data_IF_363906761316
#
_entry.id   IF_363906761316
#
_cell.length_a   1.000
_cell.length_b   1.000
_cell.length_c   1.000
_cell.angle_alpha   90.00
_cell.angle_beta   90.00
_cell.angle_gamma   90.00
#
_symmetry.space_group_name_H-M   'P 1'
#
loop_
_entity.id
_entity.type
_entity.pdbx_description
1 polymer ?
#
# COMPACT_ATOMS: atom_id res chain seq x y z
N UNK A 1 4.13 -8.88 -4.83
CA UNK A 1 3.33 -7.39 -4.79
C UNK A 1 5.26 -6.91 -4.69
N UNK A 2 5.47 -5.84 -4.93
CA UNK A 2 6.23 -4.64 -4.53
C UNK A 2 6.01 -3.39 -4.80
N UNK A 3 7.05 -2.91 -3.81
CA UNK A 3 6.88 -1.52 -3.57
C UNK A 3 7.90 -0.91 -3.52
N UNK A 4 8.04 0.59 -4.38
CA UNK A 4 9.54 1.32 -4.34
C UNK A 4 9.54 2.18 -3.45
N UNK A 5 9.97 2.42 -2.24
CA UNK A 5 10.25 3.53 -1.69
C UNK A 5 10.88 5.04 -2.00
N UNK A 6 10.52 6.00 -1.76
CA UNK A 6 11.28 7.44 -2.03
C UNK A 6 12.65 7.51 -1.71
N UNK A 7 13.12 6.52 -1.02
CA UNK A 7 14.43 5.91 -0.38
C UNK A 7 15.32 5.61 -1.90
N UNK A 8 14.75 4.62 -2.41
CA UNK A 8 14.99 3.69 -3.85
C UNK A 8 14.77 2.33 -3.22
N UNK A 9 14.74 2.39 -2.45
CA UNK A 9 14.76 0.76 -1.36
C UNK A 9 13.33 0.31 -1.99
N UNK A 10 13.54 -0.90 -2.72
CA UNK A 10 12.88 -2.00 -2.94
C UNK A 10 12.13 -2.80 -2.09
N UNK A 11 10.80 -2.81 -2.06
CA UNK A 11 10.21 -4.15 -0.80
C UNK A 11 9.58 -5.16 -1.49
N UNK A 12 9.46 -6.01 -1.86
CA UNK A 12 8.74 -7.08 -2.59
C UNK A 12 8.35 -8.00 -2.06
N UNK A 13 7.54 -9.02 -2.29
CA UNK A 13 7.48 -10.73 -1.32
C UNK A 13 6.31 -11.40 -2.73
N UNK A 14 6.87 -12.48 -2.77
CA UNK A 14 6.77 -13.49 -3.71
C UNK A 14 5.36 -13.76 -3.05
N UNK A 15 4.14 -14.20 -3.59
CA UNK A 15 3.01 -14.81 -3.56
C UNK A 15 2.62 -15.67 -4.80
N UNK A 16 2.53 -17.13 -3.66
CA UNK A 16 2.20 -18.48 -4.55
C UNK A 16 0.48 -18.13 -5.10
N UNK A 17 -0.14 -17.36 -4.63
CA UNK A 17 -1.42 -17.30 -5.20
C UNK A 17 -1.86 -15.88 -5.17
N UNK A 18 -3.21 -15.85 -6.31
CA UNK A 18 -3.85 -14.57 -5.70
C UNK A 18 -4.01 -13.57 -5.03
N UNK A 19 -3.78 -11.88 -5.43
CA UNK A 19 -3.64 -11.04 -4.01
C UNK A 19 -5.18 -11.22 -3.59
N UNK A 20 -5.30 -11.48 -2.28
CA UNK A 20 -6.35 -11.08 -1.43
C UNK A 20 -6.37 -9.74 -1.13
N UNK A 21 -7.29 -8.88 -0.02
CA UNK A 21 -7.21 -7.86 0.31
C UNK A 21 -7.24 -8.08 1.84
N UNK A 22 -6.91 -9.16 2.57
CA UNK A 22 -6.09 -9.43 3.58
C UNK A 22 -4.31 -9.77 3.22
N UNK A 23 -3.83 -10.43 2.30
CA UNK A 23 -2.53 -10.32 1.98
C UNK A 23 -2.23 -8.82 1.46
N UNK A 24 -2.96 -8.11 0.98
CA UNK A 24 -2.53 -6.68 0.29
C UNK A 24 -2.42 -5.82 1.75
N UNK A 25 -2.92 -5.99 2.83
CA UNK A 25 -3.15 -5.17 4.10
C UNK A 25 -2.07 -5.33 5.22
N UNK A 26 -1.95 -7.00 4.82
CA UNK A 26 -0.57 -7.79 6.18
C UNK A 26 0.54 -6.74 5.25
N UNK A 27 0.81 -6.69 3.72
CA UNK A 27 2.40 -6.36 3.11
C UNK A 27 2.11 -4.60 3.49
N UNK A 28 0.99 -3.87 3.29
CA UNK A 28 1.05 -2.46 3.30
C UNK A 28 1.78 -2.68 5.02
N UNK A 29 0.80 -3.22 5.79
CA UNK A 29 1.14 -2.84 7.24
C UNK A 29 2.87 -3.20 7.61
N UNK A 30 3.65 -4.56 7.28
CA UNK A 30 4.76 -4.11 7.28
C UNK A 30 5.72 -3.00 6.75
N UNK A 31 4.88 -3.00 5.42
CA UNK A 31 6.19 -1.80 5.32
C UNK A 31 5.74 -0.39 6.06
N UNK A 32 4.56 -0.34 6.47
CA UNK A 32 4.45 1.18 7.21
C UNK A 32 4.77 0.56 8.44
N UNK A 33 4.76 -0.31 9.50
CA UNK A 33 5.82 -0.81 10.19
C UNK A 33 7.35 -0.08 10.23
N UNK A 34 8.12 -0.50 9.06
CA UNK A 34 9.05 -0.43 8.98
C UNK A 34 9.76 1.38 8.79
N UNK A 35 8.86 2.08 8.01
CA UNK A 35 8.68 3.25 7.75
C UNK A 35 8.47 4.13 8.79
N UNK A 36 7.57 3.67 9.73
CA UNK A 36 7.09 4.00 11.02
C UNK A 36 8.12 3.97 12.29
N UNK A 37 9.44 3.24 12.31
CA UNK A 37 10.42 2.44 13.12
C UNK A 37 11.72 3.21 12.44
N UNK A 38 11.83 3.27 11.08
CA UNK A 38 12.82 3.84 10.58
C UNK A 38 13.23 5.38 10.50
N UNK A 39 12.18 5.75 9.99
CA UNK A 39 12.26 7.10 9.54
C UNK A 39 11.56 8.14 10.50
N UNK A 40 10.24 7.44 11.07
CA UNK A 40 9.13 8.20 12.02
C UNK A 40 8.83 9.68 11.15
N UNK A 41 8.37 8.73 9.97
CA UNK A 41 7.55 9.67 9.05
C UNK A 41 6.16 8.92 8.40
N UNK A 42 5.12 9.52 8.55
CA UNK A 42 3.83 9.22 7.59
C UNK A 42 4.12 8.50 6.46
N UNK A 43 3.45 7.39 5.70
CA UNK A 43 3.76 6.91 4.44
C UNK A 43 3.10 7.24 3.61
N UNK A 44 2.95 7.71 2.27
CA UNK A 44 2.03 8.05 1.53
C UNK A 44 2.11 6.63 0.61
N UNK A 45 1.40 5.96 0.03
CA UNK A 45 1.50 5.06 -0.85
C UNK A 45 0.41 5.15 -1.99
N UNK A 46 1.04 5.45 -3.17
CA UNK A 46 0.27 5.29 -4.52
C UNK A 46 -0.05 4.12 -5.41
N UNK A 47 -1.02 3.70 -5.47
CA UNK A 47 -1.66 2.49 -5.75
C UNK A 47 -2.40 2.67 -6.90
N UNK A 48 -2.21 1.41 -7.80
CA UNK A 48 -2.90 1.39 -8.85
C UNK A 48 -4.64 1.51 -8.65
N UNK A 49 -5.38 1.47 -9.49
CA UNK A 49 -7.27 0.87 -9.17
C UNK A 49 -7.71 -0.55 -9.41
N UNK A 50 -6.54 -1.17 -8.95
CA UNK A 50 -7.00 -2.59 -9.08
C UNK A 50 -8.67 -2.94 -7.99
N UNK A 51 -9.54 -4.17 -8.44
CA UNK A 51 -10.36 -4.32 -8.04
C UNK A 51 -10.41 -4.38 -6.25
N UNK A 52 -9.43 -5.24 -6.08
CA UNK A 52 -9.43 -5.57 -5.05
C UNK A 52 -8.97 -4.27 -3.82
N UNK A 53 -8.33 -3.49 -4.29
CA UNK A 53 -8.62 -1.62 -3.75
C UNK A 53 -9.92 -1.32 -3.45
N UNK A 54 -10.56 -2.04 -3.94
CA UNK A 54 -12.13 -0.96 -3.87
C UNK A 54 -13.44 -1.89 -2.84
N UNK A 55 -12.57 -3.10 -2.88
CA UNK A 55 -13.26 -3.86 -1.72
C UNK A 55 -14.37 -3.38 -0.56
N UNK A 56 -15.00 -3.41 0.61
CA UNK A 56 -15.25 -3.25 1.55
C UNK A 56 -14.60 -3.41 2.75
N UNK A 57 -13.95 -4.47 2.75
CA UNK A 57 -13.19 -4.91 3.11
C UNK A 57 -11.72 -4.49 3.95
N UNK A 58 -11.25 -4.41 1.85
CA UNK A 58 -10.27 -2.96 2.16
C UNK A 58 -10.68 -1.45 2.95
N UNK A 59 -11.54 -1.67 2.61
CA UNK A 59 -11.78 0.42 3.26
C UNK A 59 -11.80 -0.04 5.03
N UNK A 60 -12.00 -0.79 5.46
CA UNK A 60 -11.47 -0.85 7.29
C UNK A 60 -10.14 -1.07 6.85
N UNK A 61 -9.41 -1.73 6.14
CA UNK A 61 -7.92 -1.70 6.44
C UNK A 61 -7.39 -0.24 6.32
N UNK A 62 -7.64 0.38 5.41
CA UNK A 62 -7.46 1.93 4.85
C UNK A 62 -7.48 2.53 6.48
N UNK A 63 -8.96 2.34 6.92
CA UNK A 63 -9.06 3.17 8.18
C UNK A 63 -8.06 2.82 9.03
N UNK A 64 -7.66 1.49 9.38
CA UNK A 64 -6.82 0.77 10.04
C UNK A 64 -5.49 1.48 10.08
N UNK A 65 -5.06 1.63 8.75
CA UNK A 65 -3.52 2.18 8.05
C UNK A 65 -3.58 3.66 8.57
N UNK A 66 -4.06 4.18 8.22
CA UNK A 66 -4.17 5.86 8.73
C UNK A 66 -4.23 5.66 10.19
N UNK A 67 -4.95 5.27 11.14
CA UNK A 67 -5.40 5.65 12.07
C UNK A 67 -3.81 5.27 13.11
N UNK A 68 -3.95 4.05 12.81
CA UNK A 68 -2.42 3.07 13.44
C UNK A 68 -1.41 3.53 13.18
N UNK A 69 -0.91 3.34 12.09
CA UNK A 69 0.36 3.95 11.15
C UNK A 69 0.77 5.40 10.38
N UNK A 70 -0.39 6.33 9.96
CA UNK A 70 -0.02 7.48 9.60
C UNK A 70 -0.20 7.07 8.55
N UNK A 71 -1.03 6.18 7.57
CA UNK A 71 -0.65 5.77 6.20
C UNK A 71 -1.57 5.98 5.10
N UNK A 72 -1.62 6.78 4.55
CA UNK A 72 -2.05 7.25 3.67
C UNK A 72 -2.59 6.65 2.21
N UNK A 73 -3.44 6.12 1.29
CA UNK A 73 -3.57 5.30 0.18
C UNK A 73 -3.52 6.48 -1.07
N UNK A 74 -3.37 6.71 -2.34
CA UNK A 74 -3.96 7.22 -3.11
C UNK A 74 -4.35 6.30 -4.22
N UNK A 75 -4.90 6.63 -4.89
CA UNK A 75 -5.12 5.89 -6.41
C UNK A 75 -5.33 6.54 -7.63
N UNK A 76 -4.01 5.96 -8.61
CA UNK A 76 -4.30 6.59 -10.12
C UNK A 76 -5.43 6.37 -10.67
N UNK A 77 -6.26 7.56 -11.26
CA UNK A 77 -7.26 7.26 -11.99
C UNK A 77 -6.64 6.01 -13.47
N UNK A 78 -8.31 5.90 -13.32
CA UNK A 78 -8.32 4.52 -14.64
C UNK A 78 -7.40 5.07 -15.93
N UNK A 79 -7.20 6.05 -15.96
CA UNK A 79 -7.19 6.73 -17.48
C UNK A 79 -5.64 7.29 -17.18
N UNK A 80 -4.65 7.49 -16.91
CA UNK A 80 -3.31 7.67 -16.35
C UNK A 80 -2.56 6.03 -16.87
N UNK A 81 -2.30 6.26 -17.75
CA UNK A 81 -1.32 5.48 -18.77
C UNK A 81 0.19 6.17 -19.39
N UNK A 82 -0.11 7.37 -18.60
CA UNK A 82 1.08 8.21 -18.87
C UNK A 82 0.83 9.01 -17.86
N UNK A 83 1.91 9.02 -16.70
CA UNK A 83 2.96 10.39 -16.19
C UNK A 83 4.14 10.56 -17.33
N UNK A 84 3.69 11.36 -18.27
CA UNK A 84 4.92 11.88 -19.02
C UNK A 84 5.25 13.22 -18.54
#
# INVERSE_FOLDING_TARGET
MGCLLSTGKLVTSCLQESVTSTWFYAYLTGIAQQVKQTYNLPLVLIVDNASIHRSKKMADYRELLKTKFSTNLYFIRQSATEFR
#
